data_IF_971907971782
#
_entry.id   IF_971907971782
#
_cell.length_a   1.000
_cell.length_b   1.000
_cell.length_c   1.000
_cell.angle_alpha   90.00
_cell.angle_beta   90.00
_cell.angle_gamma   90.00
#
_symmetry.space_group_name_H-M   'P 1'
#
loop_
_entity.id
_entity.type
_entity.pdbx_description
1 polymer ?
#
# COMPACT_ATOMS: atom_id res chain seq x y z
N UNK A 1 -5.17 -18.58 -3.27
CA UNK A 1 -5.64 -17.51 -2.30
C UNK A 1 -7.11 -17.90 -1.55
N UNK A 2 -8.52 -17.66 -2.43
CA UNK A 2 -9.47 -17.82 -1.84
C UNK A 2 -9.73 -19.40 -1.21
N UNK A 3 -9.50 -20.28 -1.19
CA UNK A 3 -9.33 -21.91 -0.63
C UNK A 3 -8.45 -21.34 1.11
N UNK A 4 -7.52 -20.41 1.06
CA UNK A 4 -7.19 -19.99 2.18
C UNK A 4 -8.00 -18.89 3.12
N UNK A 5 -8.69 -18.51 2.67
CA UNK A 5 -9.45 -17.62 3.87
C UNK A 5 -10.89 -18.54 3.83
N UNK A 6 -10.95 -19.18 3.22
CA UNK A 6 -12.11 -20.14 3.19
C UNK A 6 -11.98 -21.16 4.57
N UNK A 7 -10.49 -21.28 4.77
CA UNK A 7 -9.78 -22.61 5.63
C UNK A 7 -9.58 -22.15 6.99
N UNK A 8 -9.81 -20.45 7.30
CA UNK A 8 -10.24 -19.24 8.23
C UNK A 8 -11.19 -19.33 8.39
N UNK A 9 -12.32 -19.43 7.65
CA UNK A 9 -13.88 -19.18 7.79
C UNK A 9 -14.00 -17.17 7.32
N UNK A 10 -12.94 -16.84 7.21
CA UNK A 10 -12.49 -15.32 6.39
C UNK A 10 -12.94 -14.86 5.02
N UNK A 11 -13.78 -15.79 4.64
CA UNK A 11 -13.72 -15.71 2.96
C UNK A 11 -15.59 -15.08 3.37
N UNK A 12 -15.76 -13.92 2.92
CA UNK A 12 -17.80 -13.15 3.16
C UNK A 12 -17.09 -12.03 2.45
N UNK A 13 -18.71 -11.09 2.32
CA UNK A 13 -18.75 -9.92 1.36
C UNK A 13 -17.99 -8.99 1.76
N UNK A 14 -17.02 -9.09 2.75
CA UNK A 14 -15.89 -8.01 3.39
C UNK A 14 -14.78 -7.87 2.86
N UNK A 15 -14.96 -9.51 2.10
CA UNK A 15 -13.24 -9.45 1.61
C UNK A 15 -13.86 -9.77 0.03
N UNK A 16 -13.00 -8.64 -1.01
CA UNK A 16 -12.89 -8.55 -2.41
C UNK A 16 -11.57 -9.05 -2.99
N UNK A 17 -11.50 -9.59 -3.85
CA UNK A 17 -10.38 -9.81 -4.75
C UNK A 17 -10.54 -8.66 -5.93
N UNK A 18 -9.46 -8.00 -6.38
CA UNK A 18 -8.89 -7.54 -7.28
C UNK A 18 -7.95 -8.09 -8.14
N UNK A 19 -8.70 -9.00 -9.36
CA UNK A 19 -7.35 -9.64 -10.02
C UNK A 19 -6.99 -8.95 -11.31
N UNK A 20 -5.61 -8.95 -11.71
CA UNK A 20 -4.81 -8.45 -12.38
C UNK A 20 -3.90 -6.92 -11.95
N UNK A 21 -2.66 -7.26 -13.17
CA UNK A 21 -1.70 -5.88 -12.88
C UNK A 21 -2.13 -4.64 -12.13
N UNK A 22 -1.09 -4.18 -11.23
CA UNK A 22 -1.65 -3.34 -10.14
C UNK A 22 -1.68 -1.62 -11.55
N UNK A 23 -1.10 -2.15 -12.51
CA UNK A 23 -1.56 -0.50 -13.71
C UNK A 23 -2.74 -0.70 -14.66
N UNK A 24 -3.26 -1.90 -14.17
CA UNK A 24 -4.77 -1.76 -14.87
C UNK A 24 -5.65 -2.03 -13.96
N UNK A 25 -5.73 -2.59 -12.61
CA UNK A 25 -6.52 -2.40 -11.77
C UNK A 25 -6.58 -1.26 -10.59
N UNK A 26 -5.36 -0.61 -10.05
CA UNK A 26 -5.26 0.31 -8.99
C UNK A 26 -6.02 1.55 -9.83
N UNK A 27 -5.71 1.93 -10.94
CA UNK A 27 -6.66 3.32 -11.56
C UNK A 27 -7.81 3.31 -11.55
N UNK A 28 -9.08 1.83 -11.36
CA UNK A 28 -9.73 1.89 -11.66
C UNK A 28 -10.29 0.86 -9.94
N UNK A 29 -9.54 1.14 -9.20
CA UNK A 29 -10.18 0.71 -7.60
C UNK A 29 -11.50 1.54 -7.22
N UNK A 30 -12.57 1.28 -6.85
CA UNK A 30 -13.43 1.82 -6.45
C UNK A 30 -13.61 1.74 -4.70
N UNK A 31 -12.53 2.46 -4.32
CA UNK A 31 -12.19 2.80 -2.75
C UNK A 31 -12.15 3.90 -2.10
N UNK A 32 -13.75 4.25 -1.59
CA UNK A 32 -13.50 6.03 -1.64
C UNK A 32 -12.41 6.05 0.22
N UNK A 33 -12.65 5.31 1.26
CA UNK A 33 -11.69 5.86 1.89
C UNK A 33 -10.77 4.49 2.74
N UNK A 34 -9.90 4.88 3.05
CA UNK A 34 -8.97 3.58 3.39
C UNK A 34 -8.14 3.97 4.58
N UNK A 35 -8.30 2.96 5.85
CA UNK A 35 -7.77 3.41 7.15
C UNK A 35 -6.37 2.97 7.02
N UNK A 36 -5.92 1.88 6.24
CA UNK A 36 -4.66 1.18 6.44
C UNK A 36 -4.54 0.79 5.06
N UNK A 37 -3.49 1.23 4.22
CA UNK A 37 -2.96 0.84 3.22
C UNK A 37 -1.87 0.36 3.33
N UNK A 38 -1.80 -0.79 2.97
CA UNK A 38 -0.37 -1.83 3.19
C UNK A 38 0.43 -2.27 1.57
N UNK A 39 1.39 -1.88 1.30
CA UNK A 39 2.59 -2.02 -0.14
C UNK A 39 3.43 -3.28 0.17
N UNK A 40 3.39 -4.11 -0.47
CA UNK A 40 4.12 -4.95 -0.86
C UNK A 40 4.23 -5.73 -2.25
N UNK A 41 4.87 -5.32 -2.91
CA UNK A 41 5.49 -5.05 -4.64
C UNK A 41 6.59 -5.13 -4.42
N UNK A 42 7.49 -4.88 -4.33
CA UNK A 42 8.74 -5.09 -4.63
C UNK A 42 9.53 -3.64 -5.81
N UNK A 43 8.70 -3.99 -6.17
CA UNK A 43 9.20 -2.51 -7.67
C UNK A 43 9.10 -1.56 -7.49
N UNK A 44 9.90 -0.14 -8.24
CA UNK A 44 9.69 0.62 -8.30
C UNK A 44 7.90 1.29 -8.81
N UNK A 45 7.65 0.94 -9.95
CA UNK A 45 6.50 1.06 -10.40
C UNK A 45 5.44 0.23 -9.77
N UNK A 46 5.01 -0.55 -9.27
CA UNK A 46 4.24 -0.81 -8.38
C UNK A 46 4.29 0.07 -7.42
N UNK A 47 5.33 0.10 -6.34
CA UNK A 47 5.04 0.86 -5.39
C UNK A 47 4.49 2.58 -5.73
N UNK A 48 5.20 3.25 -6.63
CA UNK A 48 4.79 4.66 -7.05
C UNK A 48 3.30 4.31 -7.92
N UNK A 49 2.85 3.39 -8.15
CA UNK A 49 1.30 3.06 -8.86
C UNK A 49 0.48 3.30 -7.72
N UNK A 50 0.70 2.16 -6.85
CA UNK A 50 -0.15 2.22 -5.70
C UNK A 50 -0.39 3.12 -4.34
N UNK A 51 0.43 4.39 -4.33
CA UNK A 51 0.87 5.67 -3.89
C UNK A 51 0.66 6.51 -4.91
N UNK A 52 0.76 6.90 -5.75
CA UNK A 52 -0.14 7.79 -6.56
C UNK A 52 -1.85 8.12 -6.82
N UNK A 53 -1.94 6.71 -6.49
CA UNK A 53 -3.65 6.23 -6.74
C UNK A 53 -4.41 6.42 -5.55
N UNK A 54 -3.63 5.79 -4.58
CA UNK A 54 -4.04 5.07 -3.32
C UNK A 54 -4.08 6.58 -2.46
N UNK A 55 -2.97 6.39 -2.33
CA UNK A 55 -2.68 7.43 -0.84
C UNK A 55 -3.29 8.37 -0.83
N UNK A 56 -4.00 9.02 -1.57
CA UNK A 56 -5.03 10.10 -1.78
C UNK A 56 -6.00 10.10 -0.98
N UNK A 57 -6.90 8.81 -1.15
CA UNK A 57 -7.66 8.04 -0.16
C UNK A 57 -7.54 7.30 0.68
N UNK A 58 -6.07 7.77 1.68
CA UNK A 58 -5.85 7.41 2.79
C UNK A 58 -7.16 8.13 3.85
N UNK A 59 -7.35 7.69 4.62
CA UNK A 59 -8.21 8.49 5.68
C UNK A 59 -7.12 9.85 6.42
N UNK A 60 -7.44 10.31 6.78
CA UNK A 60 -6.80 11.84 8.13
C UNK A 60 -6.29 10.25 9.15
N UNK A 61 -5.06 10.63 9.42
CA UNK A 61 -4.40 9.34 10.78
C UNK A 61 -4.35 8.18 10.29
N UNK A 62 -4.88 7.54 9.46
CA UNK A 62 -5.10 6.69 8.61
C UNK A 62 -3.21 5.77 8.26
N UNK A 63 -2.87 4.98 8.12
CA UNK A 63 -2.03 4.20 8.38
C UNK A 63 -1.60 3.81 7.19
N UNK A 64 0.20 4.18 6.46
CA UNK A 64 0.57 3.49 5.06
C UNK A 64 1.78 2.96 5.78
N UNK A 65 1.66 1.52 5.46
CA UNK A 65 2.84 0.54 5.30
C UNK A 65 3.20 0.07 4.31
N UNK A 66 4.71 0.10 4.00
CA UNK A 66 5.42 -0.88 3.35
C UNK A 66 6.52 -1.55 3.34
N UNK A 67 6.33 -2.79 2.91
CA UNK A 67 6.87 -4.01 3.24
C UNK A 67 8.48 -4.62 3.27
N UNK A 68 8.51 -3.56 1.82
CA UNK A 68 9.81 -3.85 0.84
C UNK A 68 10.70 -2.69 1.26
N UNK A 69 10.83 -2.02 2.43
CA UNK A 69 11.64 -0.71 2.45
C UNK A 69 13.33 -1.13 2.17
N UNK A 70 13.35 -1.58 2.69
CA UNK A 70 14.77 -2.12 2.20
C UNK A 70 14.84 -2.86 0.77
N UNK A 71 14.64 -2.82 -0.11
CA UNK A 71 15.15 -3.07 -1.44
C UNK A 71 14.76 -1.55 -1.98
N UNK A 72 16.73 -1.36 -2.71
CA UNK A 72 16.39 -0.14 -3.01
C UNK A 72 15.31 1.03 -4.47
N UNK A 73 14.70 -0.33 -4.76
CA UNK A 73 13.85 0.54 -5.63
C UNK A 73 12.55 0.91 -5.08
N UNK A 74 12.02 -0.07 -4.22
CA UNK A 74 10.87 0.60 -3.27
C UNK A 74 11.27 1.26 -2.33
N UNK A 75 12.32 1.91 -1.59
CA UNK A 75 12.57 2.62 -1.39
C UNK A 75 12.60 3.69 -1.98
N UNK A 76 13.34 4.41 -3.25
CA UNK A 76 13.49 5.33 -4.26
C UNK A 76 12.06 5.75 -4.41
N UNK A 77 11.02 4.80 -4.57
CA UNK A 77 9.89 5.12 -4.76
C UNK A 77 9.15 5.64 -3.71
N UNK A 78 9.18 5.45 -2.74
CA UNK A 78 8.94 5.84 -1.45
C UNK A 78 8.84 7.25 -0.79
N UNK A 79 10.37 7.24 -0.91
CA UNK A 79 10.99 8.86 -0.83
C UNK A 79 10.97 9.53 -1.83
N UNK A 80 11.10 9.18 -2.78
CA UNK A 80 10.51 10.17 -4.30
C UNK A 80 8.88 10.77 -4.17
N UNK A 81 8.01 9.78 -3.58
CA UNK A 81 6.43 9.91 -3.40
C UNK A 81 6.41 11.35 -2.08
N UNK A 82 6.87 10.67 -1.17
CA UNK A 82 7.16 11.75 -0.13
C UNK A 82 7.51 13.03 0.18
N UNK A 83 8.83 12.84 -1.02
CA UNK A 83 9.71 14.36 -1.35
C UNK A 83 8.56 15.04 -2.19
N UNK A 84 8.00 14.62 -3.36
CA UNK A 84 7.25 15.44 -4.24
C UNK A 84 5.77 15.73 -3.03
N UNK A 85 5.02 15.03 -2.71
CA UNK A 85 4.24 15.60 -2.08
C UNK A 85 4.48 15.99 -0.59
N UNK A 86 5.46 16.35 -0.20
CA UNK A 86 6.09 17.11 1.21
C UNK A 86 5.30 16.06 2.34
N UNK A 87 5.47 15.37 2.33
CA UNK A 87 4.74 14.37 3.31
C UNK A 87 6.48 14.07 4.24
N UNK A 88 5.78 15.03 5.49
CA UNK A 88 6.67 15.11 6.51
C UNK A 88 6.43 13.67 7.95
N UNK A 89 5.48 13.39 7.35
CA UNK A 89 4.88 12.56 9.29
C UNK A 89 6.20 11.39 9.33
N UNK A 90 6.35 10.93 10.60
CA UNK A 90 7.68 10.51 10.55
C UNK A 90 7.74 9.03 10.21
N UNK A 91 8.70 8.29 9.79
CA UNK A 91 8.77 6.85 9.61
C UNK A 91 9.27 6.55 10.71
N UNK A 92 8.63 4.55 11.32
CA UNK A 92 8.58 4.32 12.04
C UNK A 92 8.84 3.14 11.46
N UNK A 93 10.40 2.26 11.84
CA UNK A 93 10.91 1.33 11.37
C UNK A 93 9.93 0.04 12.21
N UNK A 94 9.40 -1.10 11.65
CA UNK A 94 8.61 -2.68 12.09
C UNK A 94 10.12 -3.37 12.36
N UNK A 95 10.59 -3.57 11.73
CA UNK A 95 11.92 -4.90 11.71
C UNK A 95 13.01 -3.97 10.39
N UNK A 96 13.58 -5.61 10.19
CA UNK A 96 14.97 -4.87 8.60
C UNK A 96 14.09 -4.45 7.33
N UNK A 97 13.01 -4.87 7.10
CA UNK A 97 12.74 -4.48 5.51
C UNK A 97 11.34 -3.33 6.22
N UNK A 98 10.20 -3.35 7.02
CA UNK A 98 9.57 -3.16 7.10
C UNK A 98 9.13 -1.12 7.90
N UNK A 99 8.58 -0.64 6.99
CA UNK A 99 8.16 0.63 7.54
C UNK A 99 6.39 0.94 7.72
N UNK A 100 6.42 2.27 8.40
CA UNK A 100 4.78 2.71 8.28
C UNK A 100 5.02 3.89 8.59
N UNK A 101 3.98 4.87 8.34
CA UNK A 101 4.17 6.48 8.57
C UNK A 101 2.18 6.71 8.84
N UNK A 102 1.98 7.40 9.88
CA UNK A 102 0.71 7.85 9.93
C UNK A 102 0.40 9.07 9.12
N UNK A 103 -0.67 9.40 8.07
CA UNK A 103 -0.92 10.48 7.50
C UNK A 103 -1.73 11.86 7.88
#
# INVERSE_FOLDING_TARGET
MKANFERFDLLDERTRFVEGWFRDTIPKAKVDSIPVLRLDGDLYESTWLVLSHLYPRVSPAGFVIIDDYALPTCKAAVDDFRAKHSIRSPITTIDWSGIFWRK
#
